data_IF_496415949826
#
_entry.id   IF_496415949826
#
_cell.length_a   1.000
_cell.length_b   1.000
_cell.length_c   1.000
_cell.angle_alpha   90.00
_cell.angle_beta   90.00
_cell.angle_gamma   90.00
#
_symmetry.space_group_name_H-M   'P 1'
#
loop_
_entity.id
_entity.type
_entity.pdbx_description
1 polymer ?
#
# COMPACT_ATOMS: atom_id res chain seq x y z
N UNK A 1 -0.49 11.08 -18.78
CA UNK A 1 -0.19 10.15 -19.24
C UNK A 1 1.64 9.72 -19.25
N UNK A 2 1.52 8.59 -17.91
CA UNK A 2 2.95 7.88 -17.51
C UNK A 2 2.86 7.04 -18.95
N UNK A 3 4.27 7.14 -19.82
CA UNK A 3 4.14 6.23 -20.89
C UNK A 3 4.99 4.47 -20.09
N UNK A 4 3.28 4.24 -19.48
CA UNK A 4 3.78 2.75 -19.38
C UNK A 4 3.54 1.80 -20.19
N UNK A 5 4.31 1.02 -20.68
CA UNK A 5 4.41 -0.20 -21.45
C UNK A 5 3.77 -1.60 -20.19
N UNK A 6 2.44 -1.53 -20.51
CA UNK A 6 1.64 -2.67 -19.47
C UNK A 6 1.72 -3.90 -19.95
N UNK A 7 1.85 -4.26 -21.08
CA UNK A 7 2.34 -5.52 -21.45
C UNK A 7 3.58 -6.13 -20.86
N UNK A 8 5.23 -5.52 -20.95
CA UNK A 8 6.17 -5.10 -20.42
C UNK A 8 6.03 -5.39 -18.57
N UNK A 9 5.02 -4.64 -17.89
CA UNK A 9 5.52 -4.43 -16.82
C UNK A 9 4.41 -5.89 -16.34
N UNK A 10 3.36 -6.19 -16.54
CA UNK A 10 2.79 -7.71 -16.47
C UNK A 10 3.87 -8.67 -16.63
N UNK A 11 4.76 -8.97 -17.49
CA UNK A 11 5.84 -9.83 -18.32
C UNK A 11 6.57 -9.82 -16.85
N UNK A 12 7.33 -8.63 -16.54
CA UNK A 12 8.30 -8.56 -15.23
C UNK A 12 7.53 -9.00 -13.96
N UNK A 13 6.18 -8.54 -14.12
CA UNK A 13 5.70 -9.17 -12.37
C UNK A 13 5.87 -10.49 -12.79
N UNK A 14 4.61 -11.08 -13.30
CA UNK A 14 5.02 -12.59 -13.68
C UNK A 14 6.28 -13.17 -13.59
N UNK A 15 7.53 -12.91 -14.13
CA UNK A 15 8.50 -13.38 -14.07
C UNK A 15 9.04 -13.32 -12.47
N UNK A 16 9.28 -12.42 -11.95
CA UNK A 16 9.28 -12.10 -10.39
C UNK A 16 8.47 -12.95 -9.56
N UNK A 17 7.39 -13.17 -9.72
CA UNK A 17 5.88 -13.98 -9.22
C UNK A 17 6.85 -15.81 -8.99
N UNK A 18 7.09 -16.09 -10.26
CA UNK A 18 8.23 -17.27 -10.66
C UNK A 18 8.95 -18.21 -9.76
N UNK A 19 10.01 -16.68 -9.95
CA UNK A 19 10.92 -16.76 -9.40
C UNK A 19 11.56 -16.82 -7.89
N UNK A 20 10.23 -15.88 -7.01
CA UNK A 20 10.39 -16.28 -5.71
C UNK A 20 9.55 -17.11 -5.31
N UNK A 21 8.97 -18.01 -5.72
CA UNK A 21 7.94 -19.22 -5.84
C UNK A 21 8.28 -19.78 -4.65
N UNK A 22 9.78 -20.61 -4.81
CA UNK A 22 10.51 -21.56 -3.73
C UNK A 22 10.73 -20.66 -2.62
N UNK A 23 11.17 -20.09 -2.31
CA UNK A 23 11.57 -18.84 -1.76
C UNK A 23 10.51 -19.06 -0.76
N UNK A 24 9.54 -18.18 -1.04
CA UNK A 24 7.83 -17.72 -0.41
C UNK A 24 7.21 -19.35 -0.14
N UNK A 25 7.68 -20.60 -0.55
CA UNK A 25 6.99 -21.98 -0.09
C UNK A 25 8.09 -22.29 1.06
N UNK A 26 9.40 -21.62 1.53
CA UNK A 26 9.82 -21.94 2.46
C UNK A 26 9.21 -22.11 4.03
N UNK A 27 8.38 -22.59 4.84
CA UNK A 27 7.77 -21.82 5.90
C UNK A 27 8.74 -21.81 7.00
N UNK A 28 10.48 -22.12 6.70
CA UNK A 28 11.04 -21.95 8.13
C UNK A 28 11.62 -20.47 7.96
N UNK A 29 11.16 -19.61 6.95
CA UNK A 29 11.16 -18.02 6.48
C UNK A 29 10.07 -17.35 7.17
N UNK A 30 9.27 -17.92 7.03
CA UNK A 30 7.80 -17.06 7.39
C UNK A 30 7.67 -15.87 8.84
N UNK A 31 7.53 -15.39 8.64
CA UNK A 31 6.69 -14.46 9.72
C UNK A 31 5.78 -14.48 10.35
N UNK A 32 4.87 -14.87 9.91
CA UNK A 32 3.40 -15.76 10.38
C UNK A 32 3.31 -17.43 10.50
N UNK A 33 2.54 -17.58 11.07
CA UNK A 33 2.37 -18.97 11.64
C UNK A 33 1.61 -19.28 10.79
N UNK A 34 0.51 -19.34 9.94
CA UNK A 34 -1.11 -19.73 9.07
C UNK A 34 -0.24 -19.66 7.71
N UNK A 35 -1.13 -20.44 6.79
CA UNK A 35 -0.67 -20.88 5.33
C UNK A 35 -1.54 -19.66 4.55
N UNK A 36 -2.59 -19.15 5.63
CA UNK A 36 -3.33 -18.01 4.92
C UNK A 36 -2.82 -16.97 3.60
N UNK A 37 -1.54 -16.50 3.82
CA UNK A 37 -0.82 -15.90 3.22
C UNK A 37 -0.47 -16.30 1.68
N UNK A 38 0.17 -17.61 2.02
CA UNK A 38 0.47 -18.21 0.90
C UNK A 38 -0.67 -18.69 0.15
N UNK A 39 -1.68 -19.26 0.47
CA UNK A 39 -2.86 -19.37 -0.19
C UNK A 39 -3.48 -18.07 -1.14
N UNK A 40 -3.11 -16.79 -0.81
CA UNK A 40 -3.60 -15.64 -0.76
C UNK A 40 -2.79 -15.24 -1.88
N UNK A 41 -1.35 -15.16 -1.82
CA UNK A 41 -0.91 -15.26 -2.54
C UNK A 41 -0.58 -15.49 -3.77
N UNK A 42 -1.14 -17.23 -3.67
CA UNK A 42 -1.11 -18.06 -5.31
C UNK A 42 -2.76 -17.27 -6.32
N UNK A 43 -3.66 -16.92 -5.24
CA UNK A 43 -5.01 -16.82 -6.21
C UNK A 43 -4.57 -15.28 -6.59
N UNK A 44 -4.19 -14.41 -6.06
CA UNK A 44 -3.40 -13.28 -6.67
C UNK A 44 -2.36 -13.42 -7.91
N UNK A 45 -1.70 -14.17 -7.76
CA UNK A 45 -0.41 -14.91 -8.47
C UNK A 45 -1.31 -15.66 -9.73
N UNK A 46 -2.46 -16.39 -9.54
CA UNK A 46 -3.59 -17.02 -10.57
C UNK A 46 -3.95 -15.56 -11.40
N UNK A 47 -4.79 -14.81 -10.52
CA UNK A 47 -5.23 -13.28 -11.50
C UNK A 47 -4.04 -12.42 -12.10
N UNK A 48 -3.12 -12.90 -11.77
CA UNK A 48 -2.09 -11.73 -12.29
C UNK A 48 -1.95 -12.76 -13.93
N UNK A 49 -2.06 -13.94 -13.64
CA UNK A 49 -1.78 -15.17 -14.98
C UNK A 49 -2.43 -14.90 -16.14
N UNK A 50 -4.06 -15.04 -14.93
CA UNK A 50 -5.09 -14.21 -15.99
C UNK A 50 -5.51 -13.11 -16.80
N UNK A 51 -5.17 -11.95 -16.27
CA UNK A 51 -5.56 -11.01 -16.39
C UNK A 51 -4.18 -10.41 -17.44
N UNK A 52 -3.13 -11.02 -18.13
CA UNK A 52 -2.43 -10.80 -19.37
C UNK A 52 -2.78 -11.68 -19.79
N UNK A 53 -3.16 -12.62 -19.98
CA UNK A 53 -3.88 -13.75 -20.89
C UNK A 53 -4.93 -13.25 -21.72
N UNK A 54 -5.52 -12.27 -20.98
CA UNK A 54 -7.16 -11.68 -21.30
C UNK A 54 -6.63 -9.88 -21.08
N UNK A 55 -5.25 -9.37 -21.58
CA UNK A 55 -4.75 -8.25 -21.70
C UNK A 55 -5.72 -7.52 -22.27
N UNK A 56 -5.71 -7.66 -23.84
CA UNK A 56 -6.55 -7.06 -24.97
C UNK A 56 -8.35 -6.75 -24.13
N UNK A 57 -8.89 -7.81 -23.67
CA UNK A 57 -10.32 -7.30 -22.86
C UNK A 57 -9.90 -7.15 -21.45
N UNK A 58 -9.20 -6.58 -21.13
CA UNK A 58 -9.45 -5.82 -20.01
C UNK A 58 -8.27 -3.90 -20.10
N UNK A 59 -7.56 -4.10 -21.56
CA UNK A 59 -6.36 -2.84 -21.19
C UNK A 59 -6.20 -3.25 -22.65
N UNK A 60 -7.08 -2.50 -23.85
CA UNK A 60 -6.60 -2.53 -25.27
C UNK A 60 -5.79 -1.38 -25.40
N UNK A 61 -4.55 -1.12 -25.16
CA UNK A 61 -3.30 -0.34 -25.16
C UNK A 61 -3.78 0.64 -27.07
N UNK A 62 -4.50 -0.51 -27.55
CA UNK A 62 -4.74 0.34 -29.26
C UNK A 62 -5.95 1.37 -29.70
N UNK A 63 -7.48 0.48 -28.38
CA UNK A 63 -8.34 0.85 -28.31
C UNK A 63 -9.04 2.26 -27.61
N UNK A 64 -8.19 3.03 -26.98
CA UNK A 64 -8.32 3.91 -26.10
C UNK A 64 -8.86 5.09 -26.93
N UNK A 65 -8.85 5.08 -27.85
CA UNK A 65 -8.95 6.64 -28.51
C UNK A 65 -11.10 5.85 -29.69
N UNK A 66 -10.55 4.78 -29.39
CA UNK A 66 -12.56 4.32 -29.98
C UNK A 66 -12.85 3.75 -28.90
N UNK A 67 -12.58 3.32 -27.69
CA UNK A 67 -13.56 2.92 -26.50
C UNK A 67 -14.22 3.85 -26.43
N UNK A 68 -15.91 3.67 -26.46
CA UNK A 68 -17.22 4.82 -25.66
C UNK A 68 -17.03 4.47 -23.88
N UNK A 69 -17.27 5.54 -23.52
CA UNK A 69 -17.09 6.08 -22.27
C UNK A 69 -17.99 4.67 -20.95
N UNK A 70 -18.96 4.24 -21.76
CA UNK A 70 -18.96 2.86 -21.08
C UNK A 70 -18.13 1.61 -20.87
N UNK A 71 -17.39 1.70 -21.82
CA UNK A 71 -16.51 0.53 -21.77
C UNK A 71 -14.86 0.84 -20.77
N UNK A 72 -14.92 2.46 -20.96
CA UNK A 72 -14.06 2.97 -20.02
C UNK A 72 -13.89 2.55 -18.60
N UNK A 73 -15.67 3.20 -18.22
CA UNK A 73 -16.17 2.93 -16.78
C UNK A 73 -15.81 1.32 -16.21
N UNK A 74 -16.46 0.61 -17.18
CA UNK A 74 -16.11 -0.95 -16.97
C UNK A 74 -14.59 -1.35 -16.41
N UNK A 75 -13.25 -0.93 -17.80
CA UNK A 75 -12.47 -1.10 -17.13
C UNK A 75 -11.53 -0.69 -16.03
N UNK A 76 -12.30 0.74 -15.62
CA UNK A 76 -11.90 1.45 -14.65
C UNK A 76 -11.95 0.17 -13.20
N UNK A 77 -13.43 -0.43 -13.10
CA UNK A 77 -13.73 -1.14 -12.32
C UNK A 77 -12.78 -2.19 -11.94
N UNK A 78 -12.73 -2.69 -12.88
CA UNK A 78 -11.71 -3.91 -13.34
C UNK A 78 -10.24 -3.78 -12.47
N UNK A 79 -9.73 -2.78 -13.67
CA UNK A 79 -8.56 -1.74 -12.89
C UNK A 79 -8.21 -1.79 -11.49
N UNK A 80 -8.90 -0.80 -11.02
CA UNK A 80 -9.07 -0.51 -9.35
C UNK A 80 -8.99 -1.87 -8.79
N UNK A 81 -9.62 -3.20 -9.02
CA UNK A 81 -9.58 -3.97 -8.02
C UNK A 81 -8.46 -4.75 -7.93
N UNK A 82 -7.91 -4.89 -9.27
CA UNK A 82 -6.54 -5.77 -9.57
C UNK A 82 -5.44 -4.64 -8.77
N UNK A 83 -5.32 -3.51 -9.07
CA UNK A 83 -4.26 -2.45 -8.21
C UNK A 83 -4.59 -2.69 -6.57
N UNK A 84 -5.44 -3.00 -6.11
CA UNK A 84 -6.14 -3.41 -4.29
C UNK A 84 -5.41 -4.66 -4.46
N UNK A 85 -6.03 -5.76 -4.79
CA UNK A 85 -5.15 -7.42 -4.82
C UNK A 85 -3.80 -7.27 -5.20
N UNK A 86 -3.65 -6.45 -6.10
CA UNK A 86 -1.93 -6.24 -6.51
C UNK A 86 -1.22 -5.64 -4.94
N UNK A 87 -2.15 -5.12 -4.50
CA UNK A 87 -1.27 -3.77 -3.25
C UNK A 87 -0.93 -5.18 -2.32
N UNK A 88 -2.05 -6.24 -2.10
CA UNK A 88 -1.47 -7.60 -1.07
C UNK A 88 -0.15 -7.97 -1.27
N UNK A 89 -0.07 -8.02 -2.27
CA UNK A 89 1.94 -9.27 -2.63
C UNK A 89 2.30 -8.32 -2.10
N UNK A 90 2.58 -7.00 -1.64
CA UNK A 90 3.64 -6.34 -0.98
C UNK A 90 3.56 -7.08 0.42
N UNK A 91 2.74 -7.03 0.91
CA UNK A 91 2.13 -7.50 2.58
C UNK A 91 2.56 -9.11 2.61
N UNK A 92 1.91 -9.55 2.13
CA UNK A 92 2.21 -11.25 1.39
C UNK A 92 3.42 -11.53 1.24
N UNK A 93 4.05 -10.75 1.09
CA UNK A 93 5.81 -11.06 0.15
C UNK A 93 6.49 -10.84 2.06
N UNK A 94 6.04 -9.89 2.53
CA UNK A 94 6.70 -9.73 4.04
C UNK A 94 6.50 -10.86 4.67
N UNK A 95 4.87 -11.00 5.05
CA UNK A 95 4.68 -12.44 5.43
C UNK A 95 5.08 -13.64 5.08
N UNK A 96 5.51 -13.38 3.81
CA UNK A 96 6.53 -15.45 3.52
C UNK A 96 7.85 -14.98 3.75
N UNK A 97 8.00 -14.53 4.14
CA UNK A 97 9.90 -14.06 4.26
C UNK A 97 10.38 -13.50 3.46
N UNK A 98 9.76 -13.04 2.44
CA UNK A 98 11.14 -12.05 1.80
C UNK A 98 11.77 -11.15 1.99
N UNK A 99 12.81 -10.97 1.08
CA UNK A 99 13.84 -9.83 1.71
C UNK A 99 13.73 -8.76 1.10
N UNK A 100 13.43 -7.39 1.79
CA UNK A 100 13.37 -5.98 1.54
C UNK A 100 13.47 -5.72 -0.41
N UNK A 101 15.00 -6.26 -0.80
CA UNK A 101 15.10 -6.23 -1.63
C UNK A 101 14.18 -6.56 -3.09
N UNK A 102 13.05 -7.50 -2.43
CA UNK A 102 12.50 -8.72 -3.42
C UNK A 102 11.28 -7.79 -3.07
N UNK A 103 11.29 -7.41 -1.97
CA UNK A 103 9.49 -7.00 -1.53
C UNK A 103 9.74 -5.55 -2.83
N UNK A 104 10.59 -4.69 -2.52
CA UNK A 104 10.79 -3.72 -3.47
C UNK A 104 10.27 -3.53 -4.51
N UNK A 105 10.80 -5.16 -5.55
CA UNK A 105 10.64 -5.28 -6.89
C UNK A 105 9.58 -5.51 -7.08
N UNK A 106 8.87 -6.11 -6.31
CA UNK A 106 7.45 -6.28 -6.37
C UNK A 106 6.40 -4.74 -6.32
N UNK A 107 6.99 -3.99 -5.16
CA UNK A 107 6.35 -2.35 -5.08
C UNK A 107 6.40 -1.67 -5.97
N UNK A 108 7.83 -1.61 -6.86
CA UNK A 108 7.86 -1.04 -8.51
C UNK A 108 6.92 -1.37 -9.61
N UNK A 109 6.35 -2.46 -9.33
CA UNK A 109 5.21 -3.24 -10.71
C UNK A 109 4.05 -2.68 -9.95
N UNK A 110 3.79 -2.94 -8.68
CA UNK A 110 2.71 -2.32 -8.32
C UNK A 110 2.12 -0.78 -8.21
N UNK A 111 3.40 -0.07 -7.95
CA UNK A 111 3.19 1.26 -8.00
C UNK A 111 3.15 1.79 -9.73
N UNK A 112 3.98 1.40 -10.12
CA UNK A 112 3.14 1.80 -12.01
C UNK A 112 1.83 1.02 -12.30
N UNK A 113 1.17 -0.25 -12.01
CA UNK A 113 -0.44 -0.16 -12.00
C UNK A 113 -1.05 0.72 -11.64
N UNK A 114 -0.80 1.33 -10.12
CA UNK A 114 -1.51 2.40 -9.54
C UNK A 114 -1.66 3.82 -10.66
N UNK A 115 -0.01 4.12 -11.13
CA UNK A 115 -0.18 4.90 -12.16
C UNK A 115 -0.67 5.05 -13.41
N UNK A 116 -1.17 4.12 -14.14
CA UNK A 116 -1.60 3.61 -15.17
C UNK A 116 -3.23 3.56 -14.72
N UNK A 117 -3.46 3.27 -14.01
CA UNK A 117 -4.79 3.42 -13.12
C UNK A 117 -5.14 4.74 -13.08
N UNK A 118 -4.63 5.82 -12.74
CA UNK A 118 -4.15 7.17 -12.41
C UNK A 118 -4.52 8.15 -13.74
N UNK A 119 -4.01 7.39 -14.78
CA UNK A 119 -4.15 8.03 -16.09
C UNK A 119 -5.57 7.60 -16.66
N UNK A 120 -5.58 6.34 -16.09
CA UNK A 120 -7.37 5.90 -17.13
C UNK A 120 -8.51 6.73 -16.40
N UNK A 121 -8.39 7.03 -14.86
CA UNK A 121 -9.19 8.15 -14.56
C UNK A 121 -9.00 9.73 -15.56
N UNK A 122 -7.96 10.00 -15.84
CA UNK A 122 -7.93 11.21 -16.01
C UNK A 122 -7.68 11.39 -17.27
N UNK A 123 -8.23 9.82 -18.48
CA UNK A 123 -8.70 9.72 -19.61
C UNK A 123 -10.35 9.67 -19.35
N UNK A 124 -10.92 9.26 -18.38
CA UNK A 124 -12.51 9.20 -19.02
C UNK A 124 -12.99 10.76 -18.01
N UNK A 125 -12.22 11.13 -17.48
CA UNK A 125 -12.82 12.54 -16.87
C UNK A 125 -12.26 13.81 -18.22
N UNK A 126 -11.15 13.31 -18.80
CA UNK A 126 -11.61 13.92 -20.13
C UNK A 126 -13.00 13.42 -21.23
N UNK A 127 -13.12 12.53 -21.13
CA UNK A 127 -14.51 12.29 -22.05
C UNK A 127 -16.02 13.30 -20.68
N UNK A 128 -15.44 14.12 -20.23
CA UNK A 128 -16.62 15.04 -19.18
C UNK A 128 -17.22 14.29 -18.00
N UNK A 129 -16.83 12.62 -17.75
CA UNK A 129 -17.09 11.91 -16.82
C UNK A 129 -16.82 13.10 -15.28
N UNK A 130 -17.66 12.74 -14.13
CA UNK A 130 -17.64 12.80 -12.68
C UNK A 130 -16.77 11.60 -12.52
N UNK A 131 -15.61 10.98 -12.27
CA UNK A 131 -15.19 9.93 -11.34
C UNK A 131 -14.09 10.94 -10.43
N UNK A 132 -14.51 10.30 -9.02
CA UNK A 132 -13.52 10.47 -7.84
C UNK A 132 -12.21 10.83 -8.97
N UNK A 133 -11.52 12.20 -8.26
CA UNK A 133 -10.26 12.85 -8.55
C UNK A 133 -9.20 11.82 -8.18
N UNK A 134 -8.83 11.27 -7.07
CA UNK A 134 -7.94 10.74 -6.45
C UNK A 134 -7.97 9.25 -7.17
N UNK A 135 -7.45 8.31 -7.68
CA UNK A 135 -6.61 7.04 -7.81
C UNK A 135 -6.77 5.89 -6.62
N UNK A 136 -6.91 6.28 -5.43
CA UNK A 136 -6.60 5.85 -4.43
C UNK A 136 -7.62 7.03 -3.13
N UNK A 137 -8.54 6.34 -2.82
CA UNK A 137 -9.60 7.04 -1.72
C UNK A 137 -9.51 6.84 -0.19
N UNK A 138 -8.93 7.82 0.72
CA UNK A 138 -8.60 7.79 1.94
C UNK A 138 -9.68 6.85 2.76
N UNK A 139 -10.93 6.92 2.33
CA UNK A 139 -12.39 6.40 2.92
C UNK A 139 -12.25 5.09 2.87
N UNK A 140 -11.97 4.61 2.09
CA UNK A 140 -12.06 2.83 1.52
C UNK A 140 -10.62 2.56 1.20
N UNK A 141 -9.39 2.88 0.97
CA UNK A 141 -8.87 2.05 0.41
C UNK A 141 -7.27 2.65 0.94
N UNK A 142 -7.48 3.41 3.07
CA UNK A 142 -6.60 3.77 3.65
C UNK A 142 -5.34 2.94 3.53
N UNK A 143 -5.63 1.54 3.90
CA UNK A 143 -4.01 1.16 3.96
C UNK A 143 -3.73 0.30 2.75
N UNK A 144 -3.79 0.46 1.44
CA UNK A 144 -3.38 1.02 0.46
C UNK A 144 -2.35 1.84 0.53
N UNK A 145 -3.05 2.68 0.55
CA UNK A 145 -2.07 4.49 0.98
C UNK A 145 -1.04 4.27 1.63
N UNK A 146 -1.48 3.93 2.96
CA UNK A 146 -0.13 4.12 3.83
C UNK A 146 0.73 2.83 3.66
N UNK A 147 0.38 1.93 3.05
CA UNK A 147 1.77 0.77 2.72
C UNK A 147 2.52 1.37 1.49
N UNK A 148 1.68 1.77 0.60
CA UNK A 148 2.33 2.64 -0.83
C UNK A 148 3.26 3.28 -0.33
N UNK A 149 3.13 4.46 0.86
CA UNK A 149 4.09 5.41 1.30
C UNK A 149 5.30 4.87 2.30
N UNK A 150 4.86 3.91 2.93
CA UNK A 150 5.56 2.87 3.45
C UNK A 150 6.75 2.33 3.22
N UNK A 151 6.40 2.13 1.40
CA UNK A 151 7.37 1.25 0.65
C UNK A 151 8.26 2.77 -0.20
N UNK A 152 7.37 3.61 -0.61
CA UNK A 152 8.27 5.03 -1.26
C UNK A 152 9.53 5.08 0.15
N UNK A 153 8.89 5.12 1.33
CA UNK A 153 10.07 5.76 2.02
C UNK A 153 11.04 4.59 2.87
N UNK A 154 10.75 3.15 2.31
CA UNK A 154 11.67 2.15 2.50
C UNK A 154 12.49 2.58 1.19
N UNK A 155 12.08 1.98 -0.11
CA UNK A 155 12.60 1.31 -0.94
C UNK A 155 12.70 2.47 -2.10
N UNK A 156 12.06 3.31 -2.47
CA UNK A 156 12.09 4.26 -3.28
C UNK A 156 12.60 5.71 -3.41
N UNK A 157 12.98 6.48 -4.02
CA UNK A 157 13.38 7.75 -3.90
C UNK A 157 12.10 9.19 -3.17
N UNK A 158 12.44 10.33 -3.31
CA UNK A 158 11.70 11.15 -2.54
C UNK A 158 10.63 11.36 -3.94
N UNK A 159 10.73 11.22 -5.27
CA UNK A 159 9.62 11.64 -6.15
C UNK A 159 8.53 10.91 -5.99
N UNK A 160 8.29 9.25 -6.03
CA UNK A 160 7.69 8.46 -5.53
C UNK A 160 6.82 9.14 -4.60
N UNK A 161 7.81 9.06 -3.23
CA UNK A 161 6.16 9.69 -2.37
C UNK A 161 5.68 11.41 -2.63
N UNK A 162 5.86 11.85 -3.68
CA UNK A 162 5.41 13.25 -4.33
C UNK A 162 4.61 12.43 -5.05
N UNK A 163 4.71 11.57 -5.74
CA UNK A 163 3.97 11.45 -7.05
C UNK A 163 2.69 10.27 -6.16
N UNK A 164 3.00 9.89 -5.54
CA UNK A 164 1.78 8.97 -4.24
C UNK A 164 0.80 10.22 -4.07
N UNK A 165 1.49 11.13 -3.29
CA UNK A 165 1.01 12.27 -2.55
C UNK A 165 -0.37 12.97 -3.86
N UNK A 166 0.48 13.24 -4.01
CA UNK A 166 0.08 14.32 -5.34
C UNK A 166 -0.96 13.95 -6.53
N UNK A 167 -0.10 12.70 -7.27
CA UNK A 167 -1.07 11.80 -8.17
C UNK A 167 -1.74 10.63 -7.90
N UNK A 168 -1.77 9.97 -7.03
CA UNK A 168 -2.24 8.75 -6.75
C UNK A 168 -3.81 9.21 -6.03
N UNK A 169 -2.85 9.96 -4.91
CA UNK A 169 -4.19 10.56 -3.35
C UNK A 169 -4.75 12.05 -4.02
N UNK A 170 -4.42 12.81 -4.42
CA UNK A 170 -5.00 14.15 -5.01
C UNK A 170 -4.77 14.80 -4.01
N UNK A 171 -3.75 15.17 -3.36
CA UNK A 171 -3.74 15.82 -1.70
C UNK A 171 -4.39 15.66 -0.89
N UNK A 172 -4.62 14.40 -0.67
CA UNK A 172 -5.64 13.57 0.46
C UNK A 172 -5.18 15.00 1.86
N UNK A 173 -6.19 14.88 2.89
CA UNK A 173 -6.30 15.28 4.59
C UNK A 173 -6.61 14.40 5.47
N UNK A 174 -5.82 13.86 5.74
CA UNK A 174 -5.47 13.33 6.85
C UNK A 174 -4.70 13.53 8.11
N UNK A 175 -4.94 13.64 9.44
CA UNK A 175 -3.77 13.93 10.61
C UNK A 175 -2.24 13.17 9.84
N UNK A 176 -2.48 11.67 9.72
CA UNK A 176 -1.07 10.73 9.61
C UNK A 176 -1.10 11.11 8.25
N UNK A 177 -1.07 11.23 7.05
CA UNK A 177 -1.09 11.28 5.76
C UNK A 177 -0.51 12.78 5.92
N UNK A 178 -1.13 13.35 6.28
CA UNK A 178 -1.01 15.32 6.17
C UNK A 178 0.90 15.45 7.00
N UNK A 179 1.02 14.65 8.31
CA UNK A 179 2.13 14.48 8.86
C UNK A 179 3.42 13.44 7.76
N UNK A 180 2.92 12.21 7.12
CA UNK A 180 3.85 11.92 6.13
C UNK A 180 3.95 12.67 5.10
N UNK A 181 3.24 13.49 4.98
CA UNK A 181 3.59 14.65 3.20
C UNK A 181 4.09 15.55 3.67
N UNK A 182 4.45 15.97 5.02
CA UNK A 182 4.70 17.67 5.23
C UNK A 182 6.56 17.60 4.96
N UNK A 183 6.81 16.56 4.64
CA UNK A 183 8.13 17.13 4.71
C UNK A 183 8.38 17.09 2.80
N UNK A 184 7.57 16.46 2.10
CA UNK A 184 7.69 16.53 0.51
C UNK A 184 6.71 17.55 -0.14
N UNK A 185 6.12 18.03 0.93
CA UNK A 185 5.00 18.99 -0.52
C UNK A 185 4.71 20.30 0.87
N UNK A 186 4.29 21.09 0.33
CA UNK A 186 3.99 22.41 1.18
C UNK A 186 2.33 22.05 2.01
N UNK A 187 2.37 21.59 3.25
CA UNK A 187 1.36 21.34 3.83
C UNK A 187 1.02 22.57 4.70
N UNK A 188 0.54 23.70 4.60
CA UNK A 188 -0.28 24.61 5.54
C UNK A 188 -0.57 24.55 6.56
N UNK A 189 -1.60 23.04 6.78
CA UNK A 189 -1.97 22.89 8.12
C UNK A 189 -1.83 21.36 8.09
N UNK A 190 -1.82 20.55 9.25
CA UNK A 190 -1.85 19.78 9.83
C UNK A 190 -3.35 19.25 10.13
N UNK A 191 -4.32 18.45 9.57
CA UNK A 191 -5.50 17.93 9.85
C UNK A 191 -5.56 17.61 11.13
N UNK A 192 -6.81 18.13 12.16
CA UNK A 192 -7.14 17.51 13.17
C UNK A 192 -7.86 16.12 13.36
N UNK A 193 -8.12 15.90 12.13
CA UNK A 193 -9.16 14.22 11.86
C UNK A 193 -8.54 12.84 11.61
N UNK A 194 -8.33 11.96 11.45
CA UNK A 194 -7.97 10.73 10.96
C UNK A 194 -9.64 10.46 9.92
N UNK A 195 -9.17 9.71 8.72
CA UNK A 195 -10.18 9.03 8.15
C UNK A 195 -10.31 7.55 8.55
N UNK A 196 -9.55 7.21 9.38
CA UNK A 196 -9.29 6.11 10.29
C UNK A 196 -8.88 5.99 11.78
N UNK A 197 -10.42 6.43 12.85
CA UNK A 197 -9.86 6.45 14.18
C UNK A 197 -8.80 5.65 14.83
N UNK A 198 -9.40 3.97 14.54
CA UNK A 198 -8.16 3.37 15.38
C UNK A 198 -7.35 2.91 14.58
N UNK A 199 -6.03 2.73 14.57
CA UNK A 199 -5.23 2.55 15.79
C UNK A 199 -4.76 4.04 15.74
N UNK A 200 -4.96 4.98 14.34
CA UNK A 200 -3.95 6.10 14.42
C UNK A 200 -4.40 7.26 15.29
N UNK A 201 -5.49 7.27 15.87
CA UNK A 201 -5.74 8.26 16.83
C UNK A 201 -5.19 8.11 18.18
N UNK A 202 -4.26 7.26 18.52
CA UNK A 202 -3.58 6.41 19.39
C UNK A 202 -2.16 7.24 19.31
N UNK A 203 -1.83 7.76 18.27
CA UNK A 203 -0.84 8.97 17.30
C UNK A 203 -1.00 10.17 18.56
N UNK A 204 -2.13 10.47 18.76
CA UNK A 204 -2.38 12.13 19.22
C UNK A 204 -1.75 12.24 20.70
N UNK A 205 -1.22 11.02 21.29
CA UNK A 205 -0.57 10.69 22.61
C UNK A 205 0.38 11.03 22.04
N UNK A 206 1.24 10.57 21.36
CA UNK A 206 2.62 10.85 20.79
C UNK A 206 2.79 12.10 19.84
N UNK A 207 2.45 12.51 19.32
CA UNK A 207 1.87 13.67 18.69
C UNK A 207 2.40 14.70 18.61
N UNK A 208 1.55 14.87 19.70
CA UNK A 208 1.68 16.19 20.71
C UNK A 208 2.91 16.09 21.94
N UNK A 209 3.30 15.52 22.04
CA UNK A 209 5.06 15.51 22.80
C UNK A 209 6.18 15.01 22.07
N UNK A 210 7.08 14.90 22.24
CA UNK A 210 7.94 14.79 21.91
C UNK A 210 8.51 13.11 21.18
N UNK A 211 8.53 13.18 20.26
CA UNK A 211 8.37 11.80 19.05
C UNK A 211 9.71 10.98 19.44
N UNK A 212 9.71 10.01 20.11
CA UNK A 212 11.20 9.59 20.64
C UNK A 212 11.07 7.34 20.35
N UNK A 213 11.63 7.39 20.86
CA UNK A 213 12.09 5.50 21.41
C UNK A 213 11.30 5.09 22.28
N UNK A 214 10.73 5.98 23.26
CA UNK A 214 10.09 5.63 24.79
C UNK A 214 8.62 5.97 24.03
N UNK A 215 8.03 6.63 23.47
CA UNK A 215 6.65 7.04 23.31
C UNK A 215 6.14 6.12 21.93
N UNK A 216 7.14 5.69 20.94
CA UNK A 216 7.05 4.92 19.87
C UNK A 216 7.00 3.24 20.58
N UNK A 217 7.61 2.97 21.32
CA UNK A 217 7.17 2.05 22.22
C UNK A 217 6.30 1.72 23.09
N UNK A 218 5.88 2.98 23.88
CA UNK A 218 4.29 2.83 24.84
C UNK A 218 3.14 2.53 23.36
N UNK A 219 3.60 3.12 22.17
CA UNK A 219 2.20 3.21 21.50
C UNK A 219 2.49 1.78 20.68
N UNK A 220 3.79 0.94 20.61
CA UNK A 220 3.73 -0.18 19.83
C UNK A 220 2.65 -0.93 21.00
N UNK A 221 3.76 -1.39 22.26
CA UNK A 221 3.14 -1.66 23.59
C UNK A 221 1.48 -1.75 23.58
N UNK A 222 0.79 -0.57 23.29
CA UNK A 222 -0.52 -0.02 23.79
C UNK A 222 -1.49 -1.27 22.37
N UNK A 223 -1.00 -1.32 21.10
CA UNK A 223 -1.56 -1.69 19.98
C UNK A 223 -0.93 -3.61 20.10
N UNK A 224 -0.28 -3.94 20.84
CA UNK A 224 -0.06 -5.05 20.95
C UNK A 224 -1.04 -5.61 22.32
N UNK A 225 -1.22 -5.09 23.77
CA UNK A 225 -1.77 -5.23 24.56
C UNK A 225 -3.18 -5.51 23.81
N UNK A 226 -3.98 -4.25 23.11
CA UNK A 226 -5.21 -4.56 21.98
C UNK A 226 -5.49 -5.58 21.68
N UNK A 227 -4.54 -6.02 20.30
CA UNK A 227 -4.51 -6.79 19.95
C UNK A 227 -4.38 -8.54 20.46
N UNK A 228 -4.11 -8.59 21.82
CA UNK A 228 -4.44 -9.80 22.31
C UNK A 228 -5.60 -10.11 23.18
N UNK A 229 -6.02 -8.68 23.75
CA UNK A 229 -7.28 -8.91 23.54
C UNK A 229 -8.15 -8.93 22.97
N UNK A 230 -8.15 -9.10 21.66
CA UNK A 230 -9.08 -9.41 20.41
C UNK A 230 -10.25 -8.10 20.52
N UNK A 231 -9.62 -6.69 21.21
CA UNK A 231 -10.28 -6.00 20.57
C UNK A 231 -9.57 -4.97 19.44
N UNK A 232 -8.42 -5.39 18.68
CA UNK A 232 -8.67 -5.19 17.41
C UNK A 232 -9.52 -5.74 16.04
N UNK A 233 -10.08 -7.13 16.49
CA UNK A 233 -11.02 -7.96 15.66
C UNK A 233 -12.39 -7.56 15.52
N UNK A 234 -12.62 -6.67 16.12
CA UNK A 234 -14.20 -6.62 17.09
C UNK A 234 -14.94 -5.21 17.16
N UNK A 235 -13.51 -4.57 16.14
CA UNK A 235 -13.97 -3.10 15.93
C UNK A 235 -14.86 -3.07 14.60
N UNK A 236 -15.30 -2.38 14.15
CA UNK A 236 -16.28 -2.28 13.13
C UNK A 236 -15.32 -2.00 11.22
N UNK A 237 -14.43 -1.33 11.70
CA UNK A 237 -13.39 -0.87 11.27
C UNK A 237 -12.47 -0.83 10.26
N UNK A 238 -12.11 -2.58 11.03
CA UNK A 238 -10.99 -3.46 10.66
C UNK A 238 -10.95 -3.71 9.00
N UNK A 239 -12.08 -3.73 8.47
CA UNK A 239 -11.76 -4.06 7.14
C UNK A 239 -10.99 -2.60 6.33
N UNK A 240 -10.87 -0.99 6.92
CA UNK A 240 -10.06 -0.19 6.74
C UNK A 240 -8.76 -0.56 6.51
N UNK A 241 -7.85 -0.92 7.50
CA UNK A 241 -6.67 -1.37 7.95
C UNK A 241 -6.31 -3.14 7.43
N UNK A 242 -7.38 -3.85 7.00
CA UNK A 242 -7.50 -5.34 6.76
C UNK A 242 -6.13 -5.79 5.77
N UNK A 243 -5.22 -5.05 5.16
CA UNK A 243 -4.29 -5.51 4.06
C UNK A 243 -2.81 -5.22 5.09
N UNK A 244 -2.98 -4.57 5.81
CA UNK A 244 -1.98 -4.17 6.87
C UNK A 244 -1.66 -5.58 7.84
N UNK A 245 -2.63 -6.46 8.30
CA UNK A 245 -2.49 -7.18 9.06
C UNK A 245 -2.42 -7.06 10.15
N UNK A 246 -1.14 -7.72 10.73
CA UNK A 246 -0.81 -7.84 12.08
C UNK A 246 0.60 -6.67 12.41
N UNK A 247 0.94 -5.90 10.85
CA UNK A 247 1.88 -5.17 11.24
C UNK A 247 1.73 -3.27 11.21
N UNK A 248 2.46 -3.01 11.61
CA UNK A 248 2.82 -1.58 12.13
C UNK A 248 3.47 -1.11 11.61
N UNK A 249 3.15 -0.51 9.78
CA UNK A 249 4.16 -0.09 8.87
C UNK A 249 3.54 1.66 9.33
N UNK A 250 2.43 2.15 9.58
CA UNK A 250 2.69 3.69 9.87
C UNK A 250 3.71 4.02 11.42
N UNK A 251 3.92 2.68 12.11
CA UNK A 251 5.13 2.82 13.25
C UNK A 251 6.49 3.05 12.76
N UNK A 252 6.60 2.67 11.68
CA UNK A 252 8.05 2.41 11.06
C UNK A 252 8.39 3.49 10.13
N UNK A 253 7.04 3.85 9.46
CA UNK A 253 7.25 5.58 8.72
C UNK A 253 7.30 6.72 9.93
N UNK A 254 6.75 6.70 10.97
CA UNK A 254 6.42 7.71 12.53
C UNK A 254 8.40 7.19 12.56
N UNK A 255 9.16 6.45 12.78
CA UNK A 255 10.49 5.95 13.04
C UNK A 255 11.16 6.64 12.07
N UNK A 256 10.79 6.88 11.25
CA UNK A 256 11.63 7.18 9.52
C UNK A 256 11.57 8.74 9.63
N UNK A 257 10.36 9.61 9.99
CA UNK A 257 9.82 10.46 9.42
C UNK A 257 10.90 11.88 11.15
N UNK A 258 11.32 10.61 11.79
CA UNK A 258 11.59 11.40 13.63
C UNK A 258 12.80 11.27 13.39
N UNK A 259 13.40 10.09 12.58
CA UNK A 259 14.98 9.71 12.60
C UNK A 259 14.92 8.61 14.06
N UNK A 260 14.01 7.94 14.43
CA UNK A 260 14.39 6.96 15.57
C UNK A 260 14.90 5.54 15.65
N UNK A 261 15.83 5.45 16.02
CA UNK A 261 16.53 3.98 16.24
C UNK A 261 15.71 2.92 16.36
N UNK A 262 16.08 1.96 15.27
CA UNK A 262 14.93 1.22 15.73
C UNK A 262 15.39 0.02 16.37
N UNK A 263 16.35 -0.47 17.08
CA UNK A 263 16.97 -1.28 18.06
C UNK A 263 15.54 -1.78 18.72
N UNK A 264 14.81 -0.56 19.50
CA UNK A 264 14.06 -0.88 20.66
C UNK A 264 12.63 -1.59 19.71
N UNK A 265 12.46 -0.92 18.32
CA UNK A 265 10.71 -1.20 17.90
C UNK A 265 10.89 -3.05 17.78
N UNK A 266 11.92 -3.04 17.17
CA UNK A 266 12.33 -4.86 16.25
C UNK A 266 11.96 -5.85 17.48
N UNK A 267 11.54 -5.44 18.69
CA UNK A 267 11.46 -6.22 19.91
C UNK A 267 9.71 -6.33 19.55
N UNK A 268 8.66 -5.69 19.38
CA UNK A 268 7.17 -6.01 18.96
C UNK A 268 7.27 -6.98 18.25
N UNK A 269 6.47 -7.72 18.04
CA UNK A 269 5.97 -8.70 16.86
C UNK A 269 5.17 -8.15 15.87
N UNK A 270 5.21 -7.40 16.17
CA UNK A 270 4.41 -6.40 15.17
C UNK A 270 5.16 -5.44 14.61
N UNK A 271 6.06 -4.89 14.73
CA UNK A 271 6.98 -3.93 13.90
C UNK A 271 7.25 -4.45 13.01
N UNK A 272 7.64 -4.09 11.20
CA UNK A 272 7.98 -4.64 10.68
C UNK A 272 9.26 -4.22 9.87
N UNK A 273 10.75 -4.97 11.00
CA UNK A 273 11.67 -4.92 11.52
C UNK A 273 12.67 -4.68 9.93
N UNK A 274 11.71 -6.27 9.19
CA UNK A 274 12.51 -6.38 8.14
C UNK A 274 11.86 -5.73 7.09
N UNK A 275 11.14 -4.70 6.47
CA UNK A 275 10.88 -4.00 5.65
C UNK A 275 11.90 -2.72 5.05
N UNK A 276 13.01 -2.54 5.96
CA UNK A 276 14.47 -1.77 5.37
C UNK A 276 15.03 -3.03 5.10
N UNK A 277 16.22 -2.22 4.39
CA UNK A 277 17.92 -3.32 4.20
C UNK A 277 18.89 -2.33 5.87
#
# INVERSE_FOLDING_TARGET
>A
MNDIDQAQEFEKLQQRLEEIQESISDRTKWRISQSGSLNHWNDIKAQVFEYKENENLYFDPYAIDDLDVYQLLEQEIYFKNFCLELTYLIRLAYDLGLAATQIREIYLSVYQFWLAYADLLSLIQSHGQQLGVAAIELTTDYSHALLLLCCAMCYADEADMIKIIDGLLAYPSDRLIDLISYPYLEVETISETYAVDYPFKQLDGLLNTTVDVSTMSLYLQQLEHDQQQGKYWSKKFFHKIALLGKWRFEALIICKLYGIELDEMKKFESFPDAFEN
#
